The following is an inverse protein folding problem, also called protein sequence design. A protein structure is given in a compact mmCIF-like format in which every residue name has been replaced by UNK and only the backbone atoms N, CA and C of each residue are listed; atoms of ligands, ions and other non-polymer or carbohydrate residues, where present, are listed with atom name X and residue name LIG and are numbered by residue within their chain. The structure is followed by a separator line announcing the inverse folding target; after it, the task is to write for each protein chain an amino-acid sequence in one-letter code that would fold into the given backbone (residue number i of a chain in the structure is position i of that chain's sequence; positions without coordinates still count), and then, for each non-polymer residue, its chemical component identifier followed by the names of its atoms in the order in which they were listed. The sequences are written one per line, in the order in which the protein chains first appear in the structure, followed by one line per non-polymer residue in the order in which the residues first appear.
data_IF_996293177153
#
_entry.id   IF_996293177153
#
_cell.length_a   1.000
_cell.length_b   1.000
_cell.length_c   1.000
_cell.angle_alpha   90.00
_cell.angle_beta   90.00
_cell.angle_gamma   90.00
#
_symmetry.space_group_name_H-M   'P 1'
#
loop_
_entity.id
_entity.type
_entity.pdbx_description
1 polymer ?
#
# COMPACT_ATOMS: atom_id res chain seq x y z
N UNK A 1 -8.01 -16.39 4.78
CA UNK A 1 -8.31 -15.36 4.32
C UNK A 1 -7.48 -15.09 2.59
N UNK A 2 -6.04 -15.23 2.79
CA UNK A 2 -5.35 -14.85 1.59
C UNK A 2 -6.03 -16.26 0.62
N UNK A 3 -6.43 -17.45 0.76
CA UNK A 3 -6.95 -18.08 0.26
C UNK A 3 -8.04 -17.95 -0.49
N UNK A 4 -8.89 -17.47 0.24
CA UNK A 4 -10.51 -17.13 -0.26
C UNK A 4 -10.70 -15.74 -1.13
N UNK A 5 -9.39 -14.65 -0.75
CA UNK A 5 -9.25 -13.42 -1.58
C UNK A 5 -8.33 -13.66 -3.06
N UNK A 6 -7.58 -15.17 -2.79
CA UNK A 6 -7.12 -15.45 -3.98
C UNK A 6 -7.99 -16.17 -5.33
N UNK A 7 -8.95 -17.08 -4.23
CA UNK A 7 -10.21 -17.37 -5.33
C UNK A 7 -11.47 -16.81 -5.51
N UNK A 8 -11.59 -16.11 -4.82
CA UNK A 8 -13.08 -14.56 -5.20
C UNK A 8 -12.00 -13.53 -6.18
N UNK A 9 -11.25 -13.51 -6.23
CA UNK A 9 -10.27 -13.03 -7.65
C UNK A 9 -10.62 -12.86 -8.92
N UNK A 10 -10.72 -11.65 -9.45
CA UNK A 10 -11.30 -12.25 -11.40
C UNK A 10 -9.87 -12.31 -11.52
N UNK A 11 -9.98 -13.91 -12.46
CA UNK A 11 -8.77 -14.20 -12.76
C UNK A 11 -7.85 -13.35 -14.10
N UNK A 12 -8.48 -12.41 -14.94
CA UNK A 12 -7.86 -11.62 -15.73
C UNK A 12 -6.68 -10.54 -14.64
N UNK A 13 -6.90 -10.27 -13.44
CA UNK A 13 -5.64 -9.83 -12.04
C UNK A 13 -4.20 -10.83 -11.93
N UNK A 14 -4.55 -11.89 -12.34
CA UNK A 14 -3.18 -12.67 -12.65
C UNK A 14 -2.55 -12.94 -13.68
N UNK A 15 -3.25 -12.25 -15.06
CA UNK A 15 -2.59 -11.90 -16.46
C UNK A 15 -2.09 -10.37 -16.51
N UNK A 16 -1.98 -9.78 -15.05
CA UNK A 16 -1.26 -8.46 -15.62
C UNK A 16 0.22 -8.50 -14.83
N UNK A 17 0.68 -7.93 -15.83
CA UNK A 17 2.14 -7.49 -14.90
C UNK A 17 2.48 -7.45 -13.70
N UNK A 18 2.91 -7.59 -12.70
CA UNK A 18 2.96 -7.03 -11.31
C UNK A 18 2.28 -7.26 -10.41
N UNK A 19 0.79 -8.23 -10.56
CA UNK A 19 0.09 -8.20 -9.75
C UNK A 19 0.86 -8.99 -8.22
N UNK A 20 -0.09 -8.34 -7.57
CA UNK A 20 0.46 -8.87 -6.27
C UNK A 20 -0.26 -8.41 -5.45
N UNK A 21 -0.35 -8.91 -3.70
CA UNK A 21 -1.02 -8.97 -2.16
C UNK A 21 -0.36 -8.14 -1.34
N UNK A 22 -0.61 -6.36 -1.75
CA UNK A 22 0.03 -5.51 -0.59
C UNK A 22 -0.97 -5.44 0.67
N UNK A 23 -0.27 -6.00 1.54
CA UNK A 23 -0.80 -6.37 2.89
C UNK A 23 -0.26 -5.96 4.01
N UNK A 24 -0.91 -5.50 5.56
CA UNK A 24 -0.51 -4.53 6.65
C UNK A 24 0.40 -5.54 6.93
N UNK A 25 1.44 -4.95 7.92
CA UNK A 25 2.51 -5.84 8.29
C UNK A 25 1.53 -6.88 9.67
N UNK A 26 0.32 -6.49 10.32
CA UNK A 26 0.28 -6.93 11.03
C UNK A 26 -0.67 -8.46 10.54
N UNK A 27 -1.16 -8.03 9.31
CA UNK A 27 -1.43 -9.22 8.79
C UNK A 27 -0.70 -10.31 8.36
N UNK A 28 0.48 -10.13 7.62
CA UNK A 28 1.66 -10.47 7.16
C UNK A 28 2.12 -11.08 8.32
N UNK A 29 2.42 -10.69 9.41
CA UNK A 29 2.68 -11.16 10.95
C UNK A 29 1.96 -12.49 11.54
N UNK A 30 0.62 -12.19 11.45
CA UNK A 30 -0.47 -13.36 11.38
C UNK A 30 0.07 -14.63 10.76
N UNK A 31 0.12 -14.42 9.30
CA UNK A 31 0.26 -15.26 8.59
C UNK A 31 1.21 -15.81 8.76
N UNK A 32 2.47 -15.59 8.72
CA UNK A 32 3.86 -16.10 9.23
C UNK A 32 3.61 -16.74 10.40
N UNK A 33 2.88 -16.05 11.50
CA UNK A 33 2.27 -17.59 12.88
C UNK A 33 1.69 -18.21 12.48
N UNK A 34 0.82 -18.05 11.65
CA UNK A 34 -0.10 -19.59 11.20
C UNK A 34 0.59 -20.38 10.18
N UNK A 35 1.59 -20.02 9.34
CA UNK A 35 2.02 -20.94 8.29
C UNK A 35 3.28 -21.49 9.69
N UNK A 36 3.66 -21.09 10.58
CA UNK A 36 4.97 -21.34 11.12
C UNK A 36 4.17 -22.96 12.07
N UNK A 37 3.08 -22.56 12.54
CA UNK A 37 2.37 -23.29 14.22
C UNK A 37 1.76 -24.22 12.87
N UNK A 38 0.56 -24.30 12.18
CA UNK A 38 -0.15 -25.21 11.10
C UNK A 38 0.37 -26.57 10.26
N UNK A 39 1.77 -25.61 10.00
CA UNK A 39 2.78 -26.32 8.70
C UNK A 39 3.74 -26.23 9.10
N UNK A 40 4.20 -26.26 9.90
CA UNK A 40 5.85 -25.97 10.60
C UNK A 40 6.82 -25.04 9.55
N UNK A 41 6.33 -24.59 8.12
CA UNK A 41 7.09 -23.90 6.93
C UNK A 41 7.19 -22.63 7.76
N UNK A 42 8.53 -21.69 7.30
CA UNK A 42 9.20 -20.98 7.60
C UNK A 42 8.86 -19.92 6.59
N UNK A 43 7.67 -18.78 6.25
CA UNK A 43 7.72 -17.96 5.39
C UNK A 43 9.25 -17.32 4.83
N UNK A 44 9.64 -17.52 4.35
CA UNK A 44 11.01 -16.39 3.63
C UNK A 44 10.58 -14.87 3.33
N UNK A 45 10.90 -14.16 4.02
CA UNK A 45 10.77 -12.21 3.90
C UNK A 45 12.27 -12.05 2.89
N UNK A 46 11.98 -11.66 1.87
CA UNK A 46 13.30 -11.08 1.27
C UNK A 46 13.01 -9.32 1.47
N UNK A 47 14.15 -8.44 1.47
CA UNK A 47 14.34 -7.20 1.38
C UNK A 47 14.78 -6.50 -0.02
N UNK A 48 13.72 -6.00 -0.30
CA UNK A 48 13.81 -6.03 -1.89
C UNK A 48 14.35 -4.46 -2.83
N UNK A 49 13.94 -3.58 -1.42
CA UNK A 49 13.63 -1.78 -1.58
C UNK A 49 13.73 -1.39 -1.21
N UNK A 50 14.81 -0.27 -0.49
CA UNK A 50 14.07 0.58 0.55
C UNK A 50 13.41 0.20 2.23
N UNK A 51 13.87 -1.34 2.72
CA UNK A 51 12.99 -1.59 3.72
C UNK A 51 11.83 -2.37 3.34
N UNK A 52 11.16 -2.57 2.40
CA UNK A 52 9.97 -2.92 2.31
C UNK A 52 10.32 -4.45 1.95
N UNK A 53 9.89 -5.38 2.71
CA UNK A 53 9.59 -7.13 2.26
C UNK A 53 8.80 -7.37 1.79
N UNK A 54 9.17 -8.34 0.99
CA UNK A 54 8.42 -9.39 -0.09
C UNK A 54 8.73 -10.68 0.35
N UNK A 55 7.58 -11.61 0.15
CA UNK A 55 7.28 -13.05 0.57
C UNK A 55 6.00 -13.66 -0.87
N UNK A 56 6.56 -14.81 -1.53
CA UNK A 56 5.57 -15.17 -1.97
C UNK A 56 4.52 -16.11 -1.50
N UNK A 57 3.37 -16.07 -1.36
CA UNK A 57 2.05 -16.99 -1.38
C UNK A 57 1.24 -17.86 -2.67
N UNK A 58 1.26 -19.03 -2.83
CA UNK A 58 0.93 -19.36 -3.69
C UNK A 58 1.01 -18.86 -5.14
N UNK A 59 2.19 -18.54 -5.33
CA UNK A 59 2.61 -18.10 -6.66
C UNK A 59 2.85 -16.54 -6.70
N UNK A 60 1.82 -16.13 -5.98
CA UNK A 60 1.45 -14.66 -5.72
C UNK A 60 2.76 -14.20 -4.53
N UNK A 61 3.43 -12.31 -5.48
CA UNK A 61 4.03 -11.95 -4.60
C UNK A 61 3.36 -11.76 -3.67
N UNK A 62 3.68 -11.26 -2.33
CA UNK A 62 3.40 -10.80 -1.10
C UNK A 62 3.64 -9.52 -0.73
N UNK A 63 3.50 -8.28 -0.86
CA UNK A 63 4.42 -7.37 -0.47
C UNK A 63 3.89 -6.63 1.05
N UNK A 64 4.65 -6.27 2.07
CA UNK A 64 4.52 -5.63 3.42
C UNK A 64 4.61 -4.53 3.59
N UNK A 65 3.20 -4.06 3.67
CA UNK A 65 3.14 -2.18 3.87
C UNK A 65 3.16 -1.96 5.14
N UNK A 66 3.96 -1.92 6.03
CA UNK A 66 4.06 -1.20 7.43
C UNK A 66 3.79 -0.37 7.61
N UNK A 67 4.14 1.02 6.71
CA UNK A 67 3.17 2.07 7.06
C UNK A 67 1.45 2.12 6.92
N UNK A 68 1.05 1.44 6.33
CA UNK A 68 -0.43 0.97 6.61
C UNK A 68 -0.82 1.17 7.77
N UNK A 69 -0.29 0.18 9.20
CA UNK A 69 -0.72 -0.23 10.01
C UNK A 69 -0.64 1.00 10.98
N UNK A 70 0.29 2.20 10.76
CA UNK A 70 0.40 3.33 11.35
C UNK A 70 -0.65 4.45 10.82
N UNK A 71 -0.96 4.36 9.34
CA UNK A 71 -1.67 5.43 8.61
C UNK A 71 -3.49 5.08 9.15
N UNK A 72 -4.00 4.02 9.42
CA UNK A 72 -4.89 3.19 9.91
C UNK A 72 -5.16 2.95 11.39
N UNK A 73 -4.25 2.50 12.31
CA UNK A 73 -4.28 3.69 13.77
C UNK A 73 -4.88 4.95 13.82
N UNK A 74 -4.30 6.18 12.91
CA UNK A 74 -4.55 7.54 12.96
C UNK A 74 -5.77 7.80 12.29
N UNK A 75 -6.27 6.85 11.27
CA UNK A 75 -7.70 7.24 10.90
C UNK A 75 -8.39 6.49 11.94
N UNK A 76 -8.46 5.17 12.86
CA UNK A 76 -8.99 4.97 13.70
C UNK A 76 -9.47 6.00 14.87
N UNK A 77 -8.15 7.03 15.56
CA UNK A 77 -8.08 7.35 16.64
C UNK A 77 -9.10 8.77 16.07
N UNK A 78 -9.34 9.37 14.84
CA UNK A 78 -10.22 10.39 14.85
C UNK A 78 -11.14 10.00 14.39
N UNK A 79 -11.79 8.77 14.78
CA UNK A 79 -13.36 8.19 14.68
C UNK A 79 -14.07 8.52 13.42
N UNK A 80 -12.79 8.13 12.57
CA UNK A 80 -13.95 8.89 10.87
C UNK A 80 -13.90 7.41 10.30
N UNK A 81 -13.71 6.21 10.49
CA UNK A 81 -13.34 4.73 10.02
C UNK A 81 -13.61 3.89 10.78
N UNK A 82 -13.83 2.77 9.67
CA UNK A 82 -14.00 1.62 10.07
C UNK A 82 -12.72 0.68 11.09
N UNK A 83 -13.55 0.19 12.14
CA UNK A 83 -12.33 -0.65 13.19
C UNK A 83 -11.65 -1.95 12.63
N UNK A 84 -10.93 -1.58 11.41
CA UNK A 84 -10.40 -3.01 10.63
C UNK A 84 -8.98 -3.04 10.31
N UNK A 85 -7.93 -3.11 11.30
CA UNK A 85 -6.58 -3.34 11.43
C UNK A 85 -5.67 -4.05 10.15
N UNK A 86 -6.18 -5.09 10.11
CA UNK A 86 -5.82 -6.08 9.09
C UNK A 86 -6.37 -5.94 8.00
N UNK A 87 -5.51 -5.50 6.63
CA UNK A 87 -6.23 -5.55 5.31
C UNK A 87 -5.27 -5.98 4.66
N UNK A 88 -5.77 -6.44 3.35
CA UNK A 88 -4.92 -6.79 2.39
C UNK A 88 -5.29 -6.63 0.72
N UNK A 89 -4.98 -5.46 0.03
CA UNK A 89 -5.47 -5.46 -1.20
C UNK A 89 -4.50 -6.76 -2.33
N UNK A 90 -5.77 -7.43 -3.05
CA UNK A 90 -4.74 -7.79 -4.45
C UNK A 90 -5.02 -6.53 -5.47
N UNK A 91 -3.89 -6.44 -6.50
CA UNK A 91 -4.01 -5.54 -7.78
C UNK A 91 -3.11 -5.54 -8.10
N UNK A 92 -3.16 -5.14 -9.78
CA UNK A 92 -1.58 -5.15 -10.44
C UNK A 92 -1.64 -3.54 -10.30
N UNK A 93 -0.29 -3.27 -10.09
CA UNK A 93 0.16 -1.21 -10.39
C UNK A 93 -0.46 -0.74 -11.52
N UNK A 94 -0.88 -1.53 -12.70
CA UNK A 94 -1.38 -0.77 -13.68
C UNK A 94 -2.93 -0.41 -13.51
N UNK A 95 -3.39 -0.37 -12.27
CA UNK A 95 -5.37 -0.76 -12.42
C UNK A 95 -4.88 0.33 -11.16
N UNK A 96 -3.89 0.90 -10.75
CA UNK A 96 -3.41 2.11 -9.43
C UNK A 96 -3.12 3.24 -10.44
N UNK A 97 -3.92 4.06 -10.33
CA UNK A 97 -3.87 5.69 -11.14
C UNK A 97 -3.09 6.76 -10.16
N UNK A 98 -2.32 7.75 -10.56
CA UNK A 98 -2.25 8.68 -9.82
C UNK A 98 -2.06 9.72 -11.09
N UNK A 99 -2.83 11.05 -10.52
CA UNK A 99 -2.65 12.11 -11.44
C UNK A 99 -1.82 13.22 -10.71
N UNK A 100 -1.65 13.97 -10.81
CA UNK A 100 -1.30 15.63 -10.39
C UNK A 100 -1.37 16.97 -11.68
N UNK A 101 -1.21 17.53 -11.07
CA UNK A 101 -1.50 19.38 -11.71
C UNK A 101 -0.60 18.98 -12.53
N UNK A 102 -0.50 19.16 -13.86
CA UNK A 102 1.00 19.73 -14.91
C UNK A 102 1.94 18.69 -14.78
N UNK A 103 2.92 18.73 -15.61
CA UNK A 103 3.97 17.85 -15.78
C UNK A 103 4.46 17.06 -14.10
N UNK A 104 4.77 18.02 -13.27
CA UNK A 104 5.47 17.63 -12.07
C UNK A 104 4.48 17.57 -10.87
N UNK A 105 4.52 16.79 -9.78
CA UNK A 105 4.10 17.08 -8.56
C UNK A 105 3.93 18.35 -7.45
N UNK A 106 4.39 19.23 -8.21
CA UNK A 106 4.76 20.11 -7.32
C UNK A 106 4.51 21.09 -8.82
N UNK A 107 3.52 22.17 -8.53
CA UNK A 107 3.20 23.06 -10.01
C UNK A 107 4.25 24.58 -9.23
N UNK A 108 4.25 24.85 -8.48
CA UNK A 108 5.10 26.33 -7.67
C UNK A 108 5.86 26.24 -6.51
N UNK A 109 6.99 26.36 -6.71
CA UNK A 109 7.96 26.55 -5.74
C UNK A 109 8.68 27.56 -5.42
N UNK A 110 8.02 28.38 -4.34
CA UNK A 110 9.04 30.04 -4.30
C UNK A 110 9.50 29.90 -3.15
N UNK A 111 10.72 30.04 -2.86
CA UNK A 111 11.39 30.38 -2.06
C UNK A 111 12.36 31.88 -2.03
N UNK A 112 11.78 32.63 -0.81
CA UNK A 112 12.11 33.46 -0.95
C UNK A 112 12.71 34.39 0.68
N UNK A 113 13.45 34.94 0.94
CA UNK A 113 14.32 35.72 2.41
C UNK A 113 13.43 37.17 2.53
N UNK A 114 12.96 36.77 3.78
CA UNK A 114 11.96 37.89 4.84
C UNK A 114 13.43 38.47 5.36
N UNK A 115 14.19 39.87 5.39
CA UNK A 115 15.14 40.88 5.55
C UNK A 115 14.06 40.57 7.35
N UNK A 116 13.14 40.89 7.47
CA UNK A 116 12.74 41.84 8.77
C UNK A 116 13.01 40.50 9.67
N UNK A 117 11.99 38.89 9.59
CA UNK A 117 12.14 38.05 9.90
C UNK A 117 13.61 37.53 10.08
N UNK A 118 14.21 37.72 9.84
CA UNK A 118 15.55 37.01 9.54
C UNK A 118 15.36 35.33 9.10
N UNK A 119 14.37 35.07 8.00
CA UNK A 119 13.96 33.84 7.99
C UNK A 119 13.80 33.38 6.53
N UNK A 120 14.31 32.23 5.98
CA UNK A 120 13.96 31.58 4.86
C UNK A 120 12.47 31.06 4.93
N UNK A 121 11.65 31.69 3.68
CA UNK A 121 10.03 30.83 3.41
C UNK A 121 10.69 29.80 2.22
N UNK A 122 9.95 29.01 2.48
CA UNK A 122 9.52 27.84 1.29
C UNK A 122 7.97 27.86 1.16
N UNK A 123 7.63 28.32 0.09
CA UNK A 123 5.99 27.76 -0.56
C UNK A 123 5.86 26.57 -1.62
N UNK A 124 5.17 25.76 -2.02
CA UNK A 124 4.94 24.60 -2.36
C UNK A 124 3.55 24.32 -2.23
N UNK A 125 2.85 24.40 -3.95
CA UNK A 125 1.37 24.09 -4.00
C UNK A 125 1.82 22.40 -4.89
N UNK A 126 0.83 22.30 -4.76
CA UNK A 126 0.63 20.62 -5.68
C UNK A 126 -0.83 20.12 -5.55
N UNK A 127 -1.12 19.70 -6.50
CA UNK A 127 -2.79 18.71 -6.69
C UNK A 127 -2.31 17.33 -6.94
N UNK A 128 -2.83 16.45 -6.22
CA UNK A 128 -2.11 15.20 -6.20
C UNK A 128 -3.70 14.67 -6.52
N UNK A 129 -4.08 13.25 -7.43
CA UNK A 129 -5.42 12.41 -7.19
C UNK A 129 -4.64 11.01 -7.14
N UNK A 130 -5.34 10.38 -6.83
CA UNK A 130 -5.30 8.50 -6.93
C UNK A 130 -6.59 7.86 -7.14
N UNK A 131 -6.78 7.11 -8.45
CA UNK A 131 -8.24 6.72 -8.53
C UNK A 131 -8.10 5.10 -8.55
N UNK A 132 -8.83 3.93 -8.88
CA UNK A 132 -8.35 2.78 -9.21
C UNK A 132 -9.40 2.51 -10.52
N UNK A 133 -8.45 2.36 -11.47
CA UNK A 133 -9.18 2.15 -13.36
C UNK A 133 -10.20 1.26 -13.45
N UNK A 134 -9.91 0.31 -13.02
CA UNK A 134 -11.29 -1.33 -12.98
C UNK A 134 -11.36 -1.36 -11.46
N UNK A 135 -12.53 -1.25 -11.39
CA UNK A 135 -12.60 -2.20 -9.55
C UNK A 135 -12.75 -3.47 -9.91
N UNK A 136 -13.37 -3.99 -10.85
CA UNK A 136 -13.06 -5.38 -10.86
C UNK A 136 -11.83 -6.18 -10.58
N UNK A 137 -10.88 -5.23 -11.00
CA UNK A 137 -9.36 -5.74 -10.84
C UNK A 137 -8.67 -5.47 -9.45
N UNK A 138 -9.42 -5.17 -8.85
CA UNK A 138 -9.12 -4.98 -6.91
C UNK A 138 -9.93 -6.07 -6.36
N UNK A 139 -9.06 -7.04 -5.46
CA UNK A 139 -9.68 -8.31 -4.39
C UNK A 139 -9.26 -7.15 -2.72
N UNK A 140 -10.56 -6.93 -2.16
CA UNK A 140 -10.15 -6.81 -0.61
C UNK A 140 -10.37 -7.61 0.07
N UNK A 141 -9.27 -7.75 1.05
CA UNK A 141 -9.57 -8.51 2.39
C UNK A 141 -9.29 -7.72 3.62
N UNK A 142 -10.08 -8.04 4.78
CA UNK A 142 -9.79 -7.49 6.16
C UNK A 142 -10.58 -8.32 6.76
#
# INVERSE_FOLDING_TARGET
IFDAMLQDADSRIFQKDGCAIFATKSMCDALTHDMKEKYKVIMPWEVVFDGVEVSKYDGTTIVKCSIWDRFIQAYQNNKTKLNLPHRAVLCSPENLMYGCEGTEPMSDLDIWFDKKARKNYIYSTGKLGSMIGEDELVQVAY
#
